data_IF_071393921421
#
_entry.id   IF_071393921421
#
_cell.length_a   1.000
_cell.length_b   1.000
_cell.length_c   1.000
_cell.angle_alpha   90.00
_cell.angle_beta   90.00
_cell.angle_gamma   90.00
#
_symmetry.space_group_name_H-M   'P 1'
#
loop_
_entity.id
_entity.type
_entity.pdbx_description
1 polymer ?
#
# COMPACT_ATOMS: atom_id res chain seq x y z
N UNK A 1 -15.27 -13.00 -13.00
CA UNK A 1 -13.79 -13.15 -13.11
C UNK A 1 -13.15 -12.88 -12.62
N UNK A 2 -11.56 -13.60 -11.56
CA UNK A 2 -11.02 -12.46 -10.36
C UNK A 2 -9.84 -12.08 -11.22
N UNK A 3 -9.37 -10.99 -11.36
CA UNK A 3 -8.38 -10.28 -11.41
C UNK A 3 -7.04 -10.84 -10.53
N UNK A 4 -5.83 -11.08 -11.23
CA UNK A 4 -4.89 -11.27 -10.15
C UNK A 4 -4.73 -10.01 -9.33
N UNK A 5 -4.38 -10.27 -8.51
CA UNK A 5 -3.88 -9.11 -7.57
C UNK A 5 -2.45 -8.31 -8.49
N UNK A 6 -1.36 -8.92 -8.98
CA UNK A 6 -0.72 -8.07 -9.75
C UNK A 6 -1.20 -7.51 -11.06
N UNK A 7 -2.32 -7.79 -11.19
CA UNK A 7 -2.30 -7.29 -12.33
C UNK A 7 -4.15 -6.00 -12.50
N UNK A 8 -4.54 -5.91 -10.66
CA UNK A 8 -5.38 -4.47 -10.41
C UNK A 8 -4.91 -3.44 -10.58
N UNK A 9 -5.46 -2.60 -11.26
CA UNK A 9 -4.95 -1.28 -10.58
C UNK A 9 -5.35 -0.46 -8.95
N UNK A 10 -5.94 -0.87 -8.30
CA UNK A 10 -6.50 -1.05 -7.30
C UNK A 10 -6.77 -2.01 -6.23
N UNK A 11 -6.11 -2.18 -5.04
CA UNK A 11 -6.38 -2.81 -4.31
C UNK A 11 -7.17 -2.63 -3.31
N UNK A 12 -7.43 -3.54 -2.05
CA UNK A 12 -8.15 -2.97 -1.13
C UNK A 12 -7.32 -2.89 -0.47
N UNK A 13 -7.37 -2.65 0.74
CA UNK A 13 -6.24 -2.30 2.13
C UNK A 13 -5.74 -4.36 2.18
N UNK A 14 -7.14 -5.35 3.00
CA UNK A 14 -6.22 -6.52 2.36
C UNK A 14 -5.58 -7.29 1.43
N UNK A 15 -6.09 -6.59 0.03
CA UNK A 15 -5.09 -7.06 -1.10
C UNK A 15 -3.69 -6.56 -1.11
N UNK A 16 -3.80 -5.01 -0.70
CA UNK A 16 -2.52 -4.33 -0.35
C UNK A 16 -1.38 -5.17 0.62
N UNK A 17 -1.92 -5.64 1.49
CA UNK A 17 -1.04 -5.82 2.75
C UNK A 17 -0.81 -7.22 2.36
N UNK A 18 -0.82 -7.83 1.46
CA UNK A 18 -0.92 -9.45 1.37
C UNK A 18 0.27 -8.51 -0.23
N UNK A 19 0.03 -8.15 -1.03
CA UNK A 19 0.86 -8.07 -2.51
C UNK A 19 2.17 -7.23 -1.24
N UNK A 20 2.25 -6.10 -0.70
CA UNK A 20 3.57 -5.80 0.35
C UNK A 20 4.00 -6.00 0.91
N UNK A 21 3.08 -7.37 1.46
CA UNK A 21 4.09 -7.94 2.83
C UNK A 21 3.45 -6.80 4.34
N UNK A 22 2.81 -6.23 4.50
CA UNK A 22 2.67 -5.39 5.48
C UNK A 22 1.49 -5.53 5.87
N UNK A 23 0.88 -5.29 7.48
CA UNK A 23 -0.24 -5.38 8.23
C UNK A 23 -1.47 -4.81 7.40
N UNK A 24 -2.61 -4.58 8.03
CA UNK A 24 -3.41 -4.08 7.27
C UNK A 24 -3.42 -3.27 8.43
N UNK A 25 -3.40 -2.84 9.40
CA UNK A 25 -3.55 -1.75 10.59
C UNK A 25 -2.42 -0.31 10.09
N UNK A 26 -1.05 -0.88 9.88
CA UNK A 26 -0.49 0.00 9.01
C UNK A 26 -0.58 0.28 7.50
N UNK A 27 -1.25 -0.26 6.77
CA UNK A 27 -1.35 -0.26 5.87
C UNK A 27 -2.25 1.10 5.84
N UNK A 28 -3.67 0.82 6.45
CA UNK A 28 -4.49 1.74 6.88
C UNK A 28 -3.95 2.82 6.90
N UNK A 29 -3.25 3.31 8.05
CA UNK A 29 -2.57 4.65 8.47
C UNK A 29 -1.70 5.14 7.38
N UNK A 30 -1.07 4.30 6.65
CA UNK A 30 -0.28 4.89 5.67
C UNK A 30 -1.58 5.87 4.40
N UNK A 31 -2.23 4.65 4.29
CA UNK A 31 -3.10 5.14 3.02
C UNK A 31 -3.62 6.53 3.22
N UNK A 32 -4.10 6.54 5.02
CA UNK A 32 -4.80 7.58 5.36
C UNK A 32 -3.86 8.84 5.10
N UNK A 33 -2.12 8.51 5.33
CA UNK A 33 -1.04 9.53 5.12
C UNK A 33 -0.56 10.24 4.05
N UNK A 34 -1.08 9.56 3.11
CA UNK A 34 -0.36 9.10 1.78
C UNK A 34 -1.21 8.76 0.65
N UNK A 35 -1.99 10.37 0.24
CA UNK A 35 -3.13 10.37 -0.45
C UNK A 35 -2.17 10.03 -1.83
N UNK A 36 -0.97 10.30 -2.00
CA UNK A 36 -0.59 10.57 -3.19
C UNK A 36 -0.89 8.37 -4.32
N UNK A 37 -0.80 7.40 -3.19
CA UNK A 37 -0.80 6.49 -3.50
C UNK A 37 -2.40 5.39 -3.53
N UNK A 38 -3.48 6.42 -2.79
CA UNK A 38 -4.48 5.70 -2.17
C UNK A 38 -5.19 6.59 -2.67
N UNK A 39 -6.67 6.14 -2.63
CA UNK A 39 -7.93 7.14 -2.82
C UNK A 39 -8.59 6.50 -1.92
N UNK A 40 -9.85 7.39 -1.38
CA UNK A 40 -10.65 7.40 -0.70
C UNK A 40 -12.16 6.65 -1.53
N UNK A 41 -12.77 5.62 -1.80
CA UNK A 41 -14.14 5.53 -2.03
C UNK A 41 -15.07 4.76 -1.30
N UNK A 42 -15.71 5.67 -1.44
CA UNK A 42 -16.51 5.44 -0.31
C UNK A 42 -16.48 5.59 1.66
N UNK A 43 -16.40 4.41 1.80
CA UNK A 43 -15.98 4.21 3.70
C UNK A 43 -14.31 3.72 3.47
N UNK A 44 -14.17 3.43 2.75
CA UNK A 44 -12.85 2.51 2.50
C UNK A 44 -11.79 3.53 1.34
N UNK A 45 -10.65 2.50 2.00
CA UNK A 45 -9.58 3.15 1.16
C UNK A 45 -8.92 2.28 0.38
N UNK A 46 -8.30 2.77 -1.06
CA UNK A 46 -7.91 1.54 -1.99
C UNK A 46 -6.56 2.21 -2.36
N UNK A 47 -5.64 0.90 -2.44
CA UNK A 47 -4.49 1.07 -2.90
C UNK A 47 -3.93 1.68 -3.91
N UNK A 48 -3.64 2.69 -4.56
CA UNK A 48 -3.28 2.58 -6.87
C UNK A 48 -1.94 1.91 -6.49
N UNK A 49 -2.13 0.92 -7.04
CA UNK A 49 -1.06 -0.44 -6.89
C UNK A 49 0.30 -0.07 -7.62
N UNK A 50 0.62 0.70 -9.08
CA UNK A 50 1.33 1.12 -9.40
C UNK A 50 1.93 2.05 -8.63
N UNK A 51 1.69 3.21 -8.08
CA UNK A 51 1.87 4.15 -7.07
C UNK A 51 2.41 3.94 -6.38
N UNK A 52 1.88 2.91 -5.51
CA UNK A 52 2.32 2.30 -4.20
C UNK A 52 4.00 1.50 -5.06
N UNK A 53 3.76 0.82 -5.71
CA UNK A 53 5.02 0.43 -6.02
C UNK A 53 6.30 1.33 -6.19
N UNK A 54 5.59 2.49 -6.88
CA UNK A 54 6.73 3.02 -7.12
C UNK A 54 6.97 3.49 -6.20
N UNK A 55 6.36 4.37 -4.94
CA UNK A 55 6.33 4.77 -3.88
C UNK A 55 7.82 4.21 -2.81
N UNK A 56 7.21 2.48 -2.96
CA UNK A 56 7.79 1.67 -2.27
C UNK A 56 9.56 1.41 -3.30
N UNK A 57 9.75 1.91 -4.08
CA UNK A 57 10.96 1.64 -5.01
C UNK A 57 11.64 2.72 -4.79
N UNK A 58 10.96 4.10 -4.25
CA UNK A 58 11.41 5.13 -4.43
C UNK A 58 12.19 5.21 -2.85
N UNK A 59 11.44 5.27 -1.88
CA UNK A 59 11.15 5.72 -0.73
C UNK A 59 11.75 4.74 0.47
N UNK A 60 10.87 3.16 -0.10
CA UNK A 60 10.72 2.37 1.42
C UNK A 60 9.92 2.79 2.14
N UNK A 61 9.58 1.03 2.51
CA UNK A 61 8.07 1.45 2.96
C UNK A 61 8.23 1.45 4.64
N UNK A 62 9.30 1.26 5.12
CA UNK A 62 9.34 1.39 6.32
C UNK A 62 10.47 2.27 6.99
N UNK A 63 10.51 3.49 6.07
CA UNK A 63 11.14 4.86 6.28
C UNK A 63 10.81 4.54 8.01
N UNK A 64 9.70 4.55 8.52
CA UNK A 64 9.34 3.73 9.57
C UNK A 64 9.78 3.14 10.55
N UNK A 65 10.03 1.50 9.01
CA UNK A 65 10.24 1.05 10.09
C UNK A 65 11.29 -0.04 9.47
N UNK A 66 11.92 0.76 8.86
CA UNK A 66 13.12 0.24 8.28
C UNK A 66 14.34 0.66 8.65
N UNK A 67 14.58 1.89 9.44
CA UNK A 67 15.08 2.20 9.66
C UNK A 67 16.06 1.46 10.28
N UNK A 68 15.40 1.12 11.01
CA UNK A 68 15.79 0.05 12.58
C UNK A 68 16.56 -0.91 11.99
N UNK A 69 16.67 -1.70 10.77
CA UNK A 69 16.47 -2.54 10.72
C UNK A 69 17.38 -2.90 9.84
N UNK A 70 18.26 -1.51 9.06
CA UNK A 70 19.20 -1.55 8.21
C UNK A 70 20.40 -1.76 9.04
N UNK A 71 20.39 -1.37 9.93
CA UNK A 71 21.27 -1.81 10.39
C UNK A 71 21.33 -2.69 10.71
#
# INVERSE_FOLDING_TARGET
MKVPINQKFMLTITEAAEYFGMGTKVLRKFAADHQEVSIRYGKRWRIIREKMEDYVARVGLGEEGTKREIL
#
